data_IF_203894623242
#
_entry.id   IF_203894623242
#
_cell.length_a   1.000
_cell.length_b   1.000
_cell.length_c   1.000
_cell.angle_alpha   90.00
_cell.angle_beta   90.00
_cell.angle_gamma   90.00
#
_symmetry.space_group_name_H-M   'P 1'
#
loop_
_entity.id
_entity.type
_entity.pdbx_description
1 polymer ?
#
# COMPACT_ATOMS: atom_id res chain seq x y z
N UNK A 1 4.66 14.38 -34.19
CA UNK A 1 2.86 14.01 -33.78
C UNK A 1 3.33 12.43 -33.91
N UNK A 2 3.69 11.64 -32.91
CA UNK A 2 3.41 9.94 -32.84
C UNK A 2 2.79 9.86 -32.01
N UNK A 3 1.17 8.98 -32.73
CA UNK A 3 0.52 8.72 -30.94
C UNK A 3 0.89 7.10 -31.59
N UNK A 4 1.46 6.27 -30.95
CA UNK A 4 1.21 4.53 -31.14
C UNK A 4 -0.14 4.41 -30.50
N UNK A 5 -0.59 3.83 -31.24
CA UNK A 5 -1.76 2.67 -30.92
C UNK A 5 -1.49 1.57 -29.87
N UNK A 6 -1.82 1.90 -28.29
CA UNK A 6 -1.41 0.39 -27.43
C UNK A 6 -2.53 -0.49 -27.63
N UNK A 7 -2.56 -1.14 -28.94
CA UNK A 7 -2.90 -2.25 -29.14
C UNK A 7 -3.30 -3.12 -27.90
N UNK A 8 -3.85 -2.78 -26.67
CA UNK A 8 -3.92 -4.19 -25.96
C UNK A 8 -5.15 -4.58 -25.94
N UNK A 9 -4.00 -6.16 -26.33
CA UNK A 9 -4.82 -7.52 -26.68
C UNK A 9 -5.87 -7.44 -25.72
N UNK A 10 -7.09 -8.13 -26.33
CA UNK A 10 -8.17 -8.66 -25.15
C UNK A 10 -7.57 -10.21 -25.56
N UNK A 11 -7.06 -10.53 -24.19
CA UNK A 11 -6.82 -11.84 -24.30
C UNK A 11 -8.22 -12.47 -24.28
N UNK A 12 -8.60 -13.48 -25.33
CA UNK A 12 -10.00 -14.49 -25.05
C UNK A 12 -9.39 -14.82 -24.33
N UNK A 13 -10.13 -14.57 -22.41
CA UNK A 13 -10.50 -15.61 -21.65
C UNK A 13 -11.18 -16.65 -21.55
N UNK A 14 -10.19 -17.80 -22.08
CA UNK A 14 -10.29 -19.12 -22.27
C UNK A 14 -11.40 -19.66 -21.82
N UNK A 15 -12.85 -20.68 -22.48
CA UNK A 15 -13.88 -21.16 -21.88
C UNK A 15 -13.60 -21.68 -20.77
N UNK A 16 -12.12 -22.64 -20.47
CA UNK A 16 -11.62 -23.21 -19.07
C UNK A 16 -11.30 -22.21 -18.16
N UNK A 17 -10.58 -21.24 -18.37
CA UNK A 17 -10.68 -19.98 -17.05
C UNK A 17 -12.40 -19.77 -16.74
N UNK A 18 -12.81 -19.52 -17.39
CA UNK A 18 -14.28 -18.97 -16.47
C UNK A 18 -14.61 -20.28 -15.68
N UNK A 19 -14.73 -21.42 -16.90
CA UNK A 19 -15.61 -22.55 -15.63
C UNK A 19 -14.57 -22.47 -14.52
N UNK A 20 -13.02 -22.78 -14.31
CA UNK A 20 -12.43 -22.64 -13.37
C UNK A 20 -13.00 -22.10 -12.37
N UNK A 21 -13.11 -21.08 -12.61
CA UNK A 21 -13.46 -19.23 -11.78
C UNK A 21 -14.97 -19.85 -10.96
N UNK A 22 -15.85 -20.49 -12.06
CA UNK A 22 -17.71 -20.61 -12.00
C UNK A 22 -17.33 -21.62 -10.71
N UNK A 23 -16.81 -22.64 -11.11
CA UNK A 23 -16.25 -23.83 -10.25
C UNK A 23 -16.22 -23.40 -9.08
N UNK A 24 -15.11 -22.70 -8.88
CA UNK A 24 -14.30 -22.02 -7.56
C UNK A 24 -15.70 -21.54 -6.75
N UNK A 25 -16.53 -20.63 -7.36
CA UNK A 25 -17.36 -20.00 -6.23
C UNK A 25 -18.43 -20.88 -6.08
N UNK A 26 -18.66 -21.33 -6.94
CA UNK A 26 -19.68 -22.65 -6.59
C UNK A 26 -19.84 -23.44 -5.08
N UNK A 27 -18.77 -24.17 -5.39
CA UNK A 27 -18.26 -25.50 -4.74
C UNK A 27 -18.16 -24.89 -3.14
N UNK A 28 -17.18 -23.82 -3.33
CA UNK A 28 -17.28 -23.43 -1.69
C UNK A 28 -18.29 -22.59 -1.51
N UNK A 29 -19.39 -22.48 -1.69
CA UNK A 29 -20.32 -21.31 -0.95
C UNK A 29 -21.63 -22.26 -0.04
N UNK A 30 -22.26 -21.76 0.32
CA UNK A 30 -23.44 -21.90 1.21
C UNK A 30 -24.65 -23.15 0.82
N UNK A 31 -24.50 -22.59 -1.41
CA UNK A 31 -25.34 -23.38 -1.77
C UNK A 31 -24.89 -24.87 -2.24
N UNK A 32 -23.79 -24.93 -1.92
CA UNK A 32 -23.13 -26.34 -2.15
C UNK A 32 -23.48 -27.01 -0.90
N UNK A 33 -23.23 -26.33 0.33
CA UNK A 33 -23.35 -27.18 1.56
C UNK A 33 -24.71 -27.36 1.61
N UNK A 34 -26.00 -26.73 1.10
CA UNK A 34 -26.65 -27.19 1.32
C UNK A 34 -27.45 -28.21 -0.01
N UNK A 35 -26.68 -27.99 -1.33
CA UNK A 35 -26.74 -29.27 -1.79
C UNK A 35 -26.21 -30.48 -1.63
N UNK A 36 -25.05 -30.48 -0.81
CA UNK A 36 -24.32 -31.98 -0.09
C UNK A 36 -25.58 -32.41 1.00
N UNK A 37 -25.80 -31.48 2.02
CA UNK A 37 -26.98 -32.30 3.11
C UNK A 37 -28.21 -32.48 2.63
N UNK A 38 -29.04 -31.80 1.48
CA UNK A 38 -30.09 -32.69 0.23
C UNK A 38 -29.62 -34.04 0.15
N UNK A 39 -28.68 -33.95 -0.55
CA UNK A 39 -27.66 -35.57 -1.75
C UNK A 39 -28.07 -36.47 -0.37
N UNK A 40 -27.48 -36.44 1.31
CA UNK A 40 -27.07 -37.11 2.05
C UNK A 40 -28.49 -37.57 2.78
N UNK A 41 -28.70 -36.60 2.99
CA UNK A 41 -30.64 -36.66 3.84
C UNK A 41 -31.40 -37.80 2.47
N UNK A 42 -31.07 -37.11 1.37
CA UNK A 42 -31.64 -37.76 0.11
C UNK A 42 -30.80 -39.93 -0.10
N UNK A 43 -29.94 -40.00 0.35
CA UNK A 43 -28.64 -41.41 0.42
C UNK A 43 -29.42 -42.26 1.32
N UNK A 44 -29.88 -41.23 2.36
CA UNK A 44 -30.45 -41.84 3.90
C UNK A 44 -32.20 -42.22 3.52
N UNK A 45 -32.33 -41.69 2.82
CA UNK A 45 -34.16 -41.60 2.66
C UNK A 45 -34.04 -43.00 1.41
N UNK A 46 -33.10 -42.86 0.40
CA UNK A 46 -32.85 -44.09 -0.38
C UNK A 46 -33.27 -45.31 0.20
N UNK A 47 -32.44 -45.34 1.33
CA UNK A 47 -32.15 -46.82 2.33
C UNK A 47 -33.28 -46.91 2.71
N UNK A 48 -34.22 -46.27 3.18
CA UNK A 48 -35.56 -46.24 3.81
C UNK A 48 -36.54 -46.88 3.36
N UNK A 49 -36.10 -46.82 1.44
CA UNK A 49 -37.06 -47.09 0.39
C UNK A 49 -36.87 -48.71 0.15
N UNK A 50 -35.77 -49.35 0.52
CA UNK A 50 -36.12 -50.89 0.81
C UNK A 50 -34.34 -50.69 0.04
N UNK A 51 -33.37 -49.94 -0.16
CA UNK A 51 -32.12 -49.94 -1.23
C UNK A 51 -31.01 -50.74 0.04
N UNK A 52 -30.08 -51.73 -0.71
CA UNK A 52 -28.73 -52.01 0.45
C UNK A 52 -28.08 -50.90 1.06
N UNK A 53 -27.81 -50.63 2.68
CA UNK A 53 -27.23 -49.77 2.47
C UNK A 53 -25.68 -49.51 2.03
N UNK A 54 -25.46 -50.86 2.41
CA UNK A 54 -23.63 -51.28 1.72
C UNK A 54 -23.69 -50.31 0.22
N UNK A 55 -24.54 -50.92 -0.33
CA UNK A 55 -24.31 -50.53 -2.21
C UNK A 55 -24.45 -48.63 -1.90
N UNK A 56 -25.48 -48.49 -1.30
CA UNK A 56 -25.87 -46.83 -1.15
C UNK A 56 -24.78 -45.63 -0.39
N UNK A 57 -23.97 -46.57 0.38
CA UNK A 57 -22.89 -45.87 1.34
C UNK A 57 -21.55 -45.92 0.55
N UNK A 58 -21.20 -47.09 -0.63
CA UNK A 58 -20.33 -47.25 -1.30
C UNK A 58 -20.41 -46.38 -2.81
N UNK A 59 -21.70 -46.15 -3.08
CA UNK A 59 -21.88 -44.48 -4.23
C UNK A 59 -21.73 -43.68 -3.78
N UNK A 60 -22.27 -43.15 -2.61
CA UNK A 60 -22.22 -41.88 -1.98
C UNK A 60 -20.63 -41.70 -1.58
N UNK A 61 -19.92 -42.99 -0.54
CA UNK A 61 -19.07 -42.13 -0.50
C UNK A 61 -17.89 -42.08 -1.87
N UNK A 62 -17.71 -42.89 -2.70
CA UNK A 62 -17.53 -42.19 -3.99
C UNK A 62 -17.31 -41.45 -5.21
N UNK A 63 -18.75 -41.02 -4.58
CA UNK A 63 -19.18 -39.40 -5.35
C UNK A 63 -18.95 -38.33 -4.47
N UNK A 64 -18.68 -38.57 -3.08
CA UNK A 64 -18.48 -37.79 -2.05
C UNK A 64 -16.84 -37.11 -2.25
N UNK A 65 -15.78 -38.67 -2.21
CA UNK A 65 -14.77 -38.60 -2.21
C UNK A 65 -14.33 -38.37 -3.53
N UNK A 66 -14.85 -38.02 -4.30
CA UNK A 66 -14.71 -37.56 -5.50
C UNK A 66 -14.16 -36.12 -5.53
N UNK A 67 -15.25 -35.22 -5.20
CA UNK A 67 -16.15 -34.10 -4.89
C UNK A 67 -14.64 -33.78 -4.59
N UNK A 68 -14.46 -34.26 -2.83
CA UNK A 68 -13.10 -33.89 -2.11
C UNK A 68 -11.86 -33.83 -2.80
N UNK A 69 -11.47 -34.75 -3.63
CA UNK A 69 -10.20 -34.96 -4.08
C UNK A 69 -10.26 -33.42 -5.31
N UNK A 70 -11.18 -32.90 -5.98
CA UNK A 70 -11.76 -32.35 -6.45
C UNK A 70 -11.44 -30.55 -6.11
N UNK A 71 -11.93 -30.56 -4.91
CA UNK A 71 -11.99 -29.29 -3.70
C UNK A 71 -10.12 -29.46 -3.27
N UNK A 72 -9.25 -30.39 -3.30
CA UNK A 72 -8.47 -30.51 -2.85
C UNK A 72 -7.58 -29.80 -3.80
N UNK A 73 -7.46 -30.34 -4.93
CA UNK A 73 -6.70 -29.67 -6.06
C UNK A 73 -7.19 -28.30 -6.29
N UNK A 74 -8.49 -28.07 -6.38
CA UNK A 74 -8.99 -26.62 -6.35
C UNK A 74 -8.42 -25.37 -5.04
N UNK A 75 -8.10 -25.72 -4.28
CA UNK A 75 -7.71 -25.42 -2.95
C UNK A 75 -5.88 -24.98 -3.12
N UNK A 76 -5.64 -25.74 -3.81
CA UNK A 76 -3.95 -26.18 -3.97
C UNK A 76 -4.00 -24.98 -5.28
N UNK A 77 -4.84 -25.43 -6.27
CA UNK A 77 -4.64 -23.95 -7.38
C UNK A 77 -4.46 -22.31 -7.12
N UNK A 78 -5.55 -22.43 -6.23
CA UNK A 78 -6.01 -21.30 -5.52
C UNK A 78 -4.65 -20.57 -4.50
N UNK A 79 -4.01 -21.60 -4.00
CA UNK A 79 -2.98 -20.92 -2.98
C UNK A 79 -2.06 -20.79 -3.73
N UNK A 80 -1.58 -21.23 -5.15
CA UNK A 80 -0.50 -21.48 -5.61
C UNK A 80 -0.95 -19.55 -6.55
N UNK A 81 -1.60 -19.25 -6.93
CA UNK A 81 -2.24 -18.07 -7.72
C UNK A 81 -2.18 -17.03 -6.46
N UNK A 82 -2.05 -17.33 -4.77
CA UNK A 82 -2.34 -16.55 -3.82
C UNK A 82 -0.85 -15.94 -3.73
N UNK A 83 -0.09 -16.76 -3.50
CA UNK A 83 1.06 -17.09 -3.66
C UNK A 83 1.69 -15.97 -4.03
N UNK A 84 1.82 -16.14 -5.61
CA UNK A 84 2.11 -15.32 -6.83
C UNK A 84 1.96 -13.88 -6.86
N UNK A 85 0.61 -13.81 -6.16
CA UNK A 85 0.23 -12.51 -6.36
C UNK A 85 0.65 -11.95 -4.71
N UNK A 86 1.24 -12.95 -3.82
CA UNK A 86 1.94 -12.27 -2.68
C UNK A 86 3.26 -11.77 -2.82
N UNK A 87 4.08 -13.01 -3.53
CA UNK A 87 5.48 -12.01 -4.42
C UNK A 87 5.21 -10.76 -4.96
N UNK A 88 4.37 -10.59 -5.40
CA UNK A 88 4.24 -9.28 -6.77
C UNK A 88 3.59 -7.90 -5.77
N UNK A 89 3.19 -8.53 -4.28
CA UNK A 89 2.96 -7.23 -3.44
C UNK A 89 4.19 -7.30 -2.71
N UNK A 90 5.11 -7.98 -2.31
CA UNK A 90 5.90 -8.19 -1.67
C UNK A 90 7.26 -6.96 -2.25
N UNK A 91 7.00 -7.15 -3.83
CA UNK A 91 8.07 -6.16 -4.81
C UNK A 91 7.48 -5.05 -4.73
N UNK A 92 6.44 -4.57 -4.71
CA UNK A 92 5.75 -3.39 -4.63
C UNK A 92 6.13 -2.62 -2.97
N UNK A 93 5.91 -3.58 -2.08
CA UNK A 93 6.55 -3.16 -0.77
C UNK A 93 7.54 -2.71 -0.90
N UNK A 94 8.80 -3.54 -1.11
CA UNK A 94 10.25 -2.95 -1.40
C UNK A 94 10.35 -1.96 -2.19
N UNK A 95 9.69 -1.52 -3.20
CA UNK A 95 9.90 -0.21 -3.98
C UNK A 95 9.24 0.84 -3.52
N UNK A 96 8.02 0.32 -2.31
CA UNK A 96 8.03 1.39 -1.69
C UNK A 96 8.84 2.12 -0.29
N UNK A 97 9.70 1.04 0.03
CA UNK A 97 10.35 1.21 0.85
C UNK A 97 11.90 1.82 0.31
N UNK A 98 11.98 1.68 -0.91
CA UNK A 98 13.12 2.90 -1.35
C UNK A 98 12.79 3.97 -1.48
N UNK A 99 11.53 3.89 -1.80
CA UNK A 99 11.09 5.69 -2.45
C UNK A 99 10.97 6.17 -0.35
N UNK A 100 10.25 5.76 0.63
CA UNK A 100 10.17 5.98 1.80
C UNK A 100 12.19 6.33 2.48
N UNK A 101 12.90 5.23 1.64
CA UNK A 101 14.24 6.01 2.16
C UNK A 101 15.06 7.33 1.31
N UNK A 102 14.58 7.47 -0.41
CA UNK A 102 14.79 8.75 -1.05
C UNK A 102 14.21 9.63 -0.08
N UNK A 103 12.82 9.69 -0.09
CA UNK A 103 11.88 10.22 1.13
C UNK A 103 12.82 11.14 2.18
N UNK A 104 13.43 10.25 3.17
CA UNK A 104 14.21 10.38 4.46
C UNK A 104 15.56 11.73 4.19
N UNK A 105 15.82 10.69 2.91
CA UNK A 105 16.95 11.58 2.63
C UNK A 105 16.81 13.04 2.22
N UNK A 106 15.66 13.37 1.43
CA UNK A 106 15.47 14.67 0.88
C UNK A 106 15.16 15.34 2.21
N UNK A 107 14.48 15.02 3.46
CA UNK A 107 13.94 15.65 4.53
C UNK A 107 14.99 15.86 5.55
N UNK A 108 16.30 14.97 5.45
CA UNK A 108 17.34 15.39 5.95
C UNK A 108 18.12 16.85 5.22
N UNK A 109 18.25 17.20 3.58
CA UNK A 109 18.70 17.61 3.19
C UNK A 109 18.12 19.13 3.35
N UNK A 110 16.89 18.97 3.44
CA UNK A 110 15.79 20.01 3.48
C UNK A 110 16.41 20.71 5.17
N UNK A 111 16.28 19.32 6.20
CA UNK A 111 16.53 19.78 7.26
C UNK A 111 17.73 21.02 7.77
N UNK A 112 19.21 20.41 6.63
CA UNK A 112 19.99 20.99 6.90
C UNK A 112 19.73 22.14 5.68
N UNK A 113 19.19 22.55 5.16
CA UNK A 113 19.01 23.99 4.40
C UNK A 113 18.11 24.64 5.46
N UNK A 114 17.33 24.16 6.16
CA UNK A 114 16.42 25.21 7.28
C UNK A 114 17.45 26.00 8.54
N UNK A 115 18.65 24.82 8.77
CA UNK A 115 19.23 24.91 10.17
C UNK A 115 20.61 26.18 9.31
N UNK A 116 21.07 26.30 7.55
CA UNK A 116 21.52 27.02 7.31
C UNK A 116 20.97 28.80 7.22
N UNK A 117 19.70 28.67 6.97
CA UNK A 117 18.89 29.49 6.45
C UNK A 117 19.31 30.43 7.87
N UNK A 118 18.55 29.61 8.98
CA UNK A 118 18.21 30.12 10.51
C UNK A 118 19.74 30.83 11.06
N UNK A 119 20.61 29.90 10.66
CA UNK A 119 22.51 30.57 10.93
C UNK A 119 22.35 32.23 10.46
N UNK A 120 22.18 31.63 9.31
CA UNK A 120 22.41 33.19 8.20
C UNK A 120 21.51 34.50 8.61
N UNK A 121 20.13 33.80 8.89
CA UNK A 121 19.79 34.96 9.64
C UNK A 121 20.16 35.73 11.44
N UNK A 122 20.32 35.17 12.04
CA UNK A 122 21.24 35.06 13.16
C UNK A 122 22.15 36.03 13.05
N UNK A 123 23.51 35.92 12.26
CA UNK A 123 24.48 36.14 11.58
C UNK A 123 24.45 37.88 11.00
N UNK A 124 23.37 37.72 10.23
CA UNK A 124 22.70 39.14 9.55
C UNK A 124 22.11 40.21 10.72
N UNK A 125 21.25 39.58 11.59
CA UNK A 125 20.80 40.48 12.97
C UNK A 125 22.19 40.85 13.68
N UNK A 126 23.50 39.90 13.67
CA UNK A 126 23.84 40.47 15.01
C UNK A 126 24.95 41.74 14.07
N UNK A 127 25.13 41.44 12.61
CA UNK A 127 25.64 42.89 11.86
C UNK A 127 24.85 43.73 11.64
N UNK A 128 23.74 43.86 11.74
CA UNK A 128 22.77 45.02 11.70
C UNK A 128 22.41 45.56 12.71
N UNK A 129 22.60 45.17 14.31
CA UNK A 129 23.09 45.56 15.58
C UNK A 129 24.74 46.26 15.77
N UNK A 130 25.35 45.57 15.18
CA UNK A 130 26.80 46.94 14.97
C UNK A 130 26.78 47.58 14.63
N UNK A 131 26.53 47.67 13.62
CA UNK A 131 25.97 49.13 12.69
C UNK A 131 24.97 50.06 13.52
N UNK A 132 23.73 49.28 13.72
CA UNK A 132 23.42 50.39 14.37
C UNK A 132 23.68 51.40 15.97
N UNK A 133 24.62 50.53 16.64
CA UNK A 133 25.62 50.33 17.92
C UNK A 133 26.50 51.82 17.29
N UNK A 134 27.44 51.80 16.05
CA UNK A 134 28.84 52.62 15.16
C UNK A 134 27.66 53.69 15.04
N UNK A 135 26.43 54.06 14.68
CA UNK A 135 25.64 54.82 14.30
C UNK A 135 25.35 55.72 15.58
N UNK A 136 24.73 55.23 16.98
CA UNK A 136 24.75 55.41 18.14
C UNK A 136 25.97 56.60 18.03
N UNK A 137 26.95 55.85 18.58
CA UNK A 137 28.13 56.03 19.20
C UNK A 137 28.69 57.39 17.78
N UNK A 138 28.09 57.36 16.90
CA UNK A 138 28.62 58.84 16.28
C UNK A 138 27.91 59.63 16.32
N UNK A 139 26.46 59.92 16.50
CA UNK A 139 25.42 60.59 16.51
C UNK A 139 25.95 61.64 18.34
N UNK A 140 25.66 60.31 19.10
CA UNK A 140 26.38 61.01 20.57
C UNK A 140 27.56 61.73 20.18
N UNK A 141 28.64 62.01 19.83
CA UNK A 141 29.75 62.24 19.15
C UNK A 141 29.32 63.75 18.56
N UNK A 142 28.90 63.63 17.57
CA UNK A 142 28.06 64.91 16.83
C UNK A 142 27.48 65.74 18.03
N UNK A 143 26.88 65.20 18.55
CA UNK A 143 25.70 66.19 19.83
C UNK A 143 27.07 66.68 20.74
N UNK A 144 28.05 65.71 20.97
CA UNK A 144 29.03 66.40 21.99
C UNK A 144 29.48 67.98 21.36
N UNK A 145 30.19 67.58 19.98
CA UNK A 145 30.99 68.15 19.29
C UNK A 145 30.26 69.65 19.01
N UNK A 146 28.16 69.64 18.76
CA UNK A 146 27.78 70.49 18.77
C UNK A 146 27.37 71.32 20.11
N UNK A 147 27.58 70.51 21.31
CA UNK A 147 27.34 71.43 22.50
C UNK A 147 28.63 71.86 22.73
N UNK A 148 29.82 71.88 22.20
CA UNK A 148 31.40 72.36 22.58
C UNK A 148 31.27 73.56 21.84
N UNK A 149 31.02 73.74 20.66
CA UNK A 149 30.56 74.33 19.86
C UNK A 149 29.92 75.77 19.66
N UNK A 150 28.79 75.31 20.65
CA UNK A 150 27.65 76.28 21.14
C UNK A 150 28.25 77.03 22.49
N UNK A 151 28.80 76.39 23.46
CA UNK A 151 29.50 77.16 24.82
C UNK A 151 30.63 78.11 24.15
N UNK A 152 31.38 77.79 23.21
CA UNK A 152 32.65 78.65 22.51
C UNK A 152 32.23 79.87 21.79
N UNK A 153 30.89 79.64 21.26
CA UNK A 153 30.50 81.05 20.82
C UNK A 153 29.21 81.68 21.42
N UNK A 154 29.20 81.70 23.02
CA UNK A 154 28.40 82.18 23.99
C UNK A 154 29.43 82.67 25.29
#
# INVERSE_FOLDING_TARGET
>A
MQNGKINGGQKETGALERFSVSATRWIGSIPSLVAHTILFVGAFVMTWLGFDLDRVLLILTTVVSLEAIYLAIFIQMTINRTTAQLEEVEEDIEEISEDIGVIQENVEDIQEDVEEITVSDEEEEASEDQKIEKIEQSLLTIVKEIDELKKTRS
#
